data_IF_900629770597
#
_entry.id   IF_900629770597
#
_cell.length_a   1.000
_cell.length_b   1.000
_cell.length_c   1.000
_cell.angle_alpha   90.00
_cell.angle_beta   90.00
_cell.angle_gamma   90.00
#
_symmetry.space_group_name_H-M   'P 1'
#
loop_
_entity.id
_entity.type
_entity.pdbx_description
1 polymer ?
#
# COMPACT_ATOMS: atom_id res chain seq x y z
N UNK A 1 26.13 0.51 17.40
CA UNK A 1 25.91 0.64 16.16
C UNK A 1 24.29 0.76 15.61
N UNK A 2 24.18 1.02 14.57
CA UNK A 2 22.67 1.43 14.32
C UNK A 2 22.93 0.03 12.87
N UNK A 3 22.32 -0.67 13.17
CA UNK A 3 22.27 -1.51 11.50
C UNK A 3 21.26 -0.76 11.10
N UNK A 4 21.68 0.01 9.92
CA UNK A 4 20.20 0.35 8.79
C UNK A 4 20.00 -0.64 8.07
N UNK A 5 18.38 -0.73 8.53
CA UNK A 5 17.77 -2.21 7.46
C UNK A 5 18.33 -2.01 6.20
N UNK A 6 18.91 -2.94 5.67
CA UNK A 6 19.24 -3.15 4.40
C UNK A 6 18.32 -3.64 3.47
N UNK A 7 17.06 -2.55 3.03
CA UNK A 7 16.44 -3.17 2.46
C UNK A 7 16.59 -3.95 1.36
N UNK A 8 15.91 -5.06 1.18
CA UNK A 8 16.02 -6.45 -0.20
C UNK A 8 16.34 -5.67 -1.18
N UNK A 9 17.93 -5.51 -1.75
CA UNK A 9 17.22 -5.34 -3.22
C UNK A 9 16.44 -6.34 -4.01
N UNK A 10 15.38 -6.03 -4.83
CA UNK A 10 14.52 -6.63 -5.80
C UNK A 10 15.50 -7.83 -6.79
N UNK A 11 15.90 -8.91 -5.92
CA UNK A 11 17.19 -10.04 -6.76
C UNK A 11 15.83 -10.50 -7.78
N UNK A 12 14.94 -10.51 -7.50
CA UNK A 12 14.17 -10.86 -8.47
C UNK A 12 13.15 -10.50 -9.56
N UNK A 13 13.48 -10.85 -10.84
CA UNK A 13 12.96 -9.45 -12.20
C UNK A 13 10.90 -9.53 -11.94
N UNK A 14 10.60 -10.83 -11.35
CA UNK A 14 9.19 -10.56 -11.29
C UNK A 14 9.20 -9.25 -9.97
N UNK A 15 9.94 -8.66 -8.79
CA UNK A 15 9.60 -7.94 -8.07
C UNK A 15 9.60 -6.46 -8.86
N UNK A 16 10.84 -6.45 -10.00
CA UNK A 16 10.84 -5.08 -10.95
C UNK A 16 9.79 -4.90 -11.57
N UNK A 17 9.33 -5.67 -12.14
CA UNK A 17 8.50 -5.82 -12.47
C UNK A 17 6.76 -5.20 -12.38
N UNK A 18 7.22 -5.87 -10.57
CA UNK A 18 5.35 -5.07 -9.95
C UNK A 18 6.21 -3.57 -9.59
N UNK A 19 7.19 -3.57 -9.56
CA UNK A 19 7.49 -1.91 -9.19
C UNK A 19 7.46 -1.33 -10.63
N UNK A 20 7.72 -1.49 -11.43
CA UNK A 20 7.37 -1.06 -13.20
C UNK A 20 6.00 -0.52 -13.07
N UNK A 21 5.19 -1.88 -13.07
CA UNK A 21 3.88 -1.77 -13.22
C UNK A 21 3.14 -0.67 -11.98
N UNK A 22 3.26 -0.46 -10.89
CA UNK A 22 2.98 -0.13 -9.71
C UNK A 22 3.10 2.01 -10.11
N UNK A 23 4.37 1.60 -10.67
CA UNK A 23 5.39 3.45 -11.07
C UNK A 23 4.14 3.96 -12.36
N UNK A 24 4.05 2.59 -13.37
CA UNK A 24 3.15 2.85 -14.65
C UNK A 24 1.93 2.89 -14.08
N UNK A 25 1.18 2.57 -13.14
CA UNK A 25 -0.19 2.74 -13.16
C UNK A 25 -0.75 3.83 -12.81
N UNK A 26 0.65 4.81 -11.47
CA UNK A 26 0.38 5.69 -10.75
C UNK A 26 1.07 6.71 -12.11
N UNK A 27 2.01 6.60 -12.40
CA UNK A 27 2.24 7.79 -14.25
C UNK A 27 0.86 8.07 -14.65
N UNK A 28 0.27 7.08 -14.85
CA UNK A 28 -1.21 7.15 -15.89
C UNK A 28 -2.59 7.48 -14.96
N UNK A 29 -2.67 8.15 -13.70
CA UNK A 29 -3.18 7.98 -13.10
C UNK A 29 -3.29 9.50 -12.64
N UNK A 30 -2.04 9.72 -12.17
CA UNK A 30 -1.28 11.51 -12.15
C UNK A 30 -1.06 12.42 -13.28
N UNK A 31 -0.76 11.85 -14.70
CA UNK A 31 -0.37 11.83 -15.33
C UNK A 31 0.90 12.76 -15.58
N UNK A 32 2.05 12.01 -14.93
CA UNK A 32 3.30 12.41 -14.37
C UNK A 32 4.35 11.56 -14.98
N UNK A 33 5.83 11.98 -15.31
CA UNK A 33 7.00 11.28 -15.52
C UNK A 33 6.66 9.72 -14.46
N UNK A 34 7.46 8.51 -15.20
CA UNK A 34 8.00 7.89 -13.73
C UNK A 34 9.43 8.22 -13.00
N UNK A 35 9.90 9.02 -13.70
CA UNK A 35 11.15 9.41 -13.34
C UNK A 35 10.32 10.75 -12.10
N UNK A 36 9.79 10.77 -12.33
CA UNK A 36 8.88 12.05 -10.51
C UNK A 36 8.18 10.83 -9.38
N UNK A 37 8.65 9.98 -9.80
CA UNK A 37 7.47 9.00 -8.68
C UNK A 37 9.26 8.14 -8.20
N UNK A 38 9.47 8.34 -6.74
CA UNK A 38 10.48 7.79 -6.05
C UNK A 38 9.99 6.63 -5.49
N UNK A 39 10.51 5.24 -5.67
CA UNK A 39 10.40 4.67 -4.77
C UNK A 39 10.75 4.59 -3.38
N UNK A 40 10.04 4.54 -2.58
CA UNK A 40 10.45 4.94 -0.81
C UNK A 40 11.00 3.36 -0.16
N UNK A 41 10.13 2.58 -0.95
CA UNK A 41 10.19 1.31 0.09
C UNK A 41 9.34 0.14 -0.62
N UNK A 42 9.89 -1.03 -1.05
CA UNK A 42 9.47 -2.22 -1.57
C UNK A 42 9.59 -3.37 -0.42
N UNK A 43 8.66 -4.17 0.04
CA UNK A 43 8.50 -4.98 1.06
C UNK A 43 7.69 -6.32 0.67
N UNK A 44 8.18 -7.40 1.12
CA UNK A 44 7.41 -8.71 1.03
C UNK A 44 6.25 -8.47 2.64
N UNK A 45 5.57 -8.54 2.41
CA UNK A 45 4.69 -8.68 3.61
C UNK A 45 3.48 -10.17 3.67
N UNK A 46 3.18 -10.60 4.82
CA UNK A 46 1.87 -11.20 4.91
C UNK A 46 1.17 -10.64 5.17
N UNK A 47 0.09 -10.44 4.53
CA UNK A 47 -1.57 -10.00 4.84
C UNK A 47 -2.13 -10.94 5.73
N UNK A 48 -2.47 -10.36 6.79
CA UNK A 48 -3.20 -11.29 8.06
C UNK A 48 -5.28 -11.41 7.69
N UNK A 49 -5.67 -10.91 6.40
CA UNK A 49 -6.77 -10.40 5.72
C UNK A 49 -6.59 -10.83 4.07
N UNK A 50 -7.77 -11.20 3.69
CA UNK A 50 -8.09 -10.93 2.43
C UNK A 50 -8.43 -9.96 1.22
N UNK A 51 -8.15 -8.85 2.69
CA UNK A 51 -7.89 -7.03 1.84
C UNK A 51 -6.93 -6.76 1.68
N UNK A 52 -5.87 -7.56 2.10
CA UNK A 52 -4.19 -6.81 1.28
C UNK A 52 -4.20 -5.51 1.73
N UNK A 53 -4.84 -4.95 3.23
CA UNK A 53 -4.55 -4.21 3.92
C UNK A 53 -5.14 -2.91 3.32
N UNK A 54 -6.37 -3.23 2.46
CA UNK A 54 -6.96 -2.44 2.39
C UNK A 54 -8.74 -2.29 2.26
N UNK A 55 -9.16 -2.61 3.69
CA UNK A 55 -10.32 -2.92 4.12
C UNK A 55 -11.75 -2.27 3.59
N UNK A 56 -12.37 -2.94 2.60
CA UNK A 56 -14.10 -2.17 2.66
C UNK A 56 -14.99 -2.08 4.20
N UNK A 57 -15.03 -1.15 4.38
CA UNK A 57 -16.01 -1.44 5.64
C UNK A 57 -17.53 -2.10 5.79
N UNK A 58 -17.76 -2.61 4.14
CA UNK A 58 -19.05 -3.28 4.17
C UNK A 58 -18.52 -5.07 4.21
N UNK A 59 -17.59 -5.46 3.89
CA UNK A 59 -17.09 -7.01 3.63
C UNK A 59 -16.20 -7.28 4.41
N UNK A 60 -17.02 -8.83 5.60
CA UNK A 60 -16.45 -9.02 6.47
C UNK A 60 -15.43 -9.90 5.25
N UNK A 61 -13.81 -9.23 5.65
CA UNK A 61 -12.81 -10.12 4.90
C UNK A 61 -12.38 -11.20 5.80
N UNK A 62 -11.78 -12.74 4.72
CA UNK A 62 -11.63 -14.06 6.19
C UNK A 62 -10.23 -13.63 6.01
N UNK A 63 -9.92 -13.79 7.47
CA UNK A 63 -8.39 -13.35 8.08
C UNK A 63 -7.59 -14.89 7.80
N UNK A 64 -7.17 -14.41 6.22
CA UNK A 64 -6.30 -15.92 6.30
C UNK A 64 -4.93 -14.89 5.85
N UNK A 65 -3.91 -14.94 6.51
CA UNK A 65 -2.33 -14.65 5.94
C UNK A 65 -2.61 -15.28 4.30
N UNK A 66 -2.15 -14.41 3.72
CA UNK A 66 -1.76 -14.68 2.66
C UNK A 66 -0.38 -13.77 2.34
N UNK A 67 0.60 -14.26 1.96
CA UNK A 67 1.66 -13.43 0.83
C UNK A 67 1.43 -12.48 -0.02
N UNK A 68 2.37 -11.78 0.10
CA UNK A 68 2.07 -10.27 -0.42
C UNK A 68 3.27 -10.01 -0.45
N UNK A 69 3.06 -8.73 -1.07
CA UNK A 69 3.92 -7.19 -0.92
C UNK A 69 3.75 -5.62 -0.93
N UNK A 70 4.18 -4.95 -0.27
CA UNK A 70 4.00 -3.58 -0.26
C UNK A 70 4.64 -2.91 -0.95
N UNK A 71 4.49 -1.81 -1.63
CA UNK A 71 5.23 -0.82 -2.20
C UNK A 71 4.82 0.79 -1.97
N UNK A 72 6.03 1.77 -1.56
CA UNK A 72 5.42 2.66 -1.46
C UNK A 72 6.49 4.08 -2.17
N UNK A 73 5.48 4.61 -3.00
CA UNK A 73 5.76 5.55 -4.36
C UNK A 73 5.44 6.85 -3.52
N UNK A 74 6.49 7.65 -3.82
CA UNK A 74 6.71 9.28 -2.94
C UNK A 74 6.40 9.86 -4.50
N UNK A 75 5.55 10.76 -4.48
CA UNK A 75 5.31 11.73 -5.38
C UNK A 75 5.01 13.18 -4.91
N UNK A 76 6.03 14.26 -5.08
CA UNK A 76 6.09 15.34 -4.34
C UNK A 76 6.46 15.34 -2.79
N UNK A 77 5.14 15.80 -2.46
CA UNK A 77 5.03 15.39 -0.37
C UNK A 77 3.63 14.24 -0.52
N UNK A 78 3.53 13.86 -1.30
CA UNK A 78 2.27 12.66 -1.18
C UNK A 78 3.08 11.22 -1.48
N UNK A 79 2.72 10.02 -0.27
CA UNK A 79 2.98 8.95 -0.66
C UNK A 79 1.87 8.20 -0.66
N UNK A 80 2.11 6.89 -1.92
CA UNK A 80 1.25 6.34 -2.40
C UNK A 80 1.46 5.07 -2.01
N UNK A 81 0.74 3.90 -1.58
CA UNK A 81 0.95 3.07 -1.03
C UNK A 81 0.05 2.13 -2.12
N UNK A 82 1.03 1.17 -2.92
CA UNK A 82 0.66 -0.04 -3.90
C UNK A 82 0.30 -1.48 -2.84
N UNK A 83 0.10 -1.97 -2.71
CA UNK A 83 0.16 -3.09 -1.88
C UNK A 83 -0.55 -4.75 -3.34
N UNK A 84 0.18 -5.94 -2.77
CA UNK A 84 -0.13 -6.72 -3.73
C UNK A 84 -0.16 -8.43 -3.16
N UNK A 85 -0.77 -9.16 -3.82
CA UNK A 85 -0.21 -10.65 -3.06
C UNK A 85 -0.95 -11.65 -3.75
N UNK A 86 -0.53 -12.80 -3.39
CA UNK A 86 -0.49 -13.79 -4.03
C UNK A 86 -0.80 -14.49 -5.71
N UNK A 87 -1.54 -14.33 -6.47
CA UNK A 87 -1.84 -13.82 -8.09
C UNK A 87 -2.35 -12.32 -8.11
N UNK A 88 -2.14 -11.86 -7.43
CA UNK A 88 -3.00 -10.24 -7.75
C UNK A 88 -1.33 -9.24 -8.17
N UNK A 89 -1.75 -8.53 -9.42
CA UNK A 89 -0.93 -7.28 -9.53
C UNK A 89 -0.65 -6.12 -8.79
N UNK A 90 0.15 -5.23 -8.74
CA UNK A 90 0.57 -4.19 -7.42
C UNK A 90 -1.49 -3.32 -8.00
N UNK A 91 -2.00 -2.85 -6.66
CA UNK A 91 -2.53 -2.49 -6.85
C UNK A 91 -2.93 -0.66 -5.70
N UNK A 92 -3.26 0.20 -6.25
CA UNK A 92 -3.19 1.37 -5.43
C UNK A 92 -3.89 1.03 -4.15
N UNK A 93 -3.43 1.44 -3.30
CA UNK A 93 -4.64 1.58 -1.52
C UNK A 93 -4.48 3.12 -1.45
N UNK A 94 -5.58 3.89 -1.59
CA UNK A 94 -5.57 5.25 -1.55
C UNK A 94 -5.53 5.68 -0.31
N UNK A 95 -6.01 4.88 0.75
CA UNK A 95 -6.03 4.72 2.23
C UNK A 95 -5.44 3.59 2.78
N UNK A 96 -4.11 3.48 3.23
CA UNK A 96 -3.56 2.99 3.95
C UNK A 96 -3.84 2.74 5.16
N UNK A 97 -4.83 3.81 5.72
CA UNK A 97 -5.42 4.15 7.28
C UNK A 97 -6.84 4.08 6.79
N UNK A 98 -7.13 3.60 6.34
CA UNK A 98 -8.70 3.82 6.49
C UNK A 98 -9.26 3.12 7.93
N UNK A 99 -8.43 1.71 8.08
CA UNK A 99 -8.94 0.99 9.15
C UNK A 99 -8.58 2.13 10.26
N UNK A 100 -8.29 3.15 10.46
CA UNK A 100 -7.89 4.01 12.09
C UNK A 100 -8.28 5.67 12.09
N UNK A 101 -9.29 5.42 10.77
CA UNK A 101 -9.99 6.95 10.76
C UNK A 101 -11.03 6.49 11.31
N UNK A 102 -11.75 5.68 12.26
CA UNK A 102 -12.65 4.99 13.15
C UNK A 102 -12.69 6.15 14.50
N UNK A 103 -12.01 7.26 14.55
CA UNK A 103 -12.04 8.30 15.80
C UNK A 103 -12.46 9.58 15.29
N UNK A 104 -13.83 9.34 14.62
CA UNK A 104 -14.33 10.24 14.93
C UNK A 104 -15.00 10.42 16.37
N UNK A 105 -14.54 10.77 17.47
CA UNK A 105 -15.60 10.85 18.84
C UNK A 105 -17.17 11.05 18.28
N UNK A 106 -18.30 10.79 18.70
CA UNK A 106 -19.28 10.97 18.73
C UNK A 106 -19.94 12.44 19.26
N UNK A 107 -20.47 12.91 18.32
CA UNK A 107 -21.05 14.39 18.70
C UNK A 107 -22.41 13.86 19.48
N UNK A 108 -22.03 13.61 20.65
CA UNK A 108 -22.67 13.81 21.99
C UNK A 108 -23.24 15.24 21.89
N UNK A 109 -24.59 15.51 21.59
CA UNK A 109 -25.04 17.04 22.78
C UNK A 109 -26.87 16.44 22.75
N UNK A 110 -26.61 15.91 23.85
CA UNK A 110 -27.98 15.71 24.48
C UNK A 110 -28.04 17.85 24.62
N UNK A 111 -29.57 17.81 24.74
CA UNK A 111 -30.41 18.45 25.36
C UNK A 111 -31.73 18.21 25.38
N UNK A 112 -32.37 18.01 26.51
CA UNK A 112 -33.92 17.75 26.30
C UNK A 112 -34.08 19.14 27.51
#
# INVERSE_FOLDING_TARGET
MPIKPTLPIPSNSAESALIQQAMSDLSHRLSVSKDQLSLVEFKNVVWPNAGLGCPHPDMAYKQVQQDGYRILLQYGNRTFAYHGGGKRGPFLCENPGAGRKMKSPPPGFGNV
#
